data_IF_846323946524
#
_entry.id   IF_846323946524
#
_cell.length_a   1.000
_cell.length_b   1.000
_cell.length_c   1.000
_cell.angle_alpha   90.00
_cell.angle_beta   90.00
_cell.angle_gamma   90.00
#
_symmetry.space_group_name_H-M   'P 1'
#
loop_
_entity.id
_entity.type
_entity.pdbx_description
1 polymer ?
#
# COMPACT_ATOMS: atom_id res chain seq x y z
N UNK A 1 16.99 -0.40 -15.32
CA UNK A 1 16.53 -0.81 -14.07
C UNK A 1 15.43 -0.68 -13.57
N UNK A 2 15.24 -1.62 -13.13
CA UNK A 2 14.01 -2.55 -12.69
C UNK A 2 13.12 -1.58 -12.50
N UNK A 3 11.88 -1.97 -13.04
CA UNK A 3 10.82 -1.44 -12.16
C UNK A 3 9.81 -1.57 -10.79
N UNK A 4 10.48 -1.05 -9.96
CA UNK A 4 10.24 -1.45 -8.60
C UNK A 4 9.10 -0.24 -8.57
N UNK A 5 8.06 -0.27 -8.36
CA UNK A 5 6.68 0.45 -7.76
C UNK A 5 6.81 -0.45 -6.25
N UNK A 6 7.19 0.67 -5.64
CA UNK A 6 6.63 0.31 -4.00
C UNK A 6 5.04 0.50 -4.38
N UNK A 7 4.61 -0.11 -3.59
CA UNK A 7 3.41 -0.32 -3.19
C UNK A 7 3.98 0.58 -1.68
N UNK A 8 3.96 1.37 -1.94
CA UNK A 8 4.18 2.46 -0.59
C UNK A 8 3.55 1.93 0.91
N UNK A 9 3.65 0.56 1.35
CA UNK A 9 2.90 0.43 2.82
C UNK A 9 3.19 1.69 3.77
N UNK A 10 3.35 2.92 3.82
CA UNK A 10 3.02 3.03 5.11
C UNK A 10 1.86 2.67 5.73
N UNK A 11 2.51 2.56 6.90
CA UNK A 11 1.78 1.57 8.18
C UNK A 11 0.22 2.79 8.09
N UNK A 12 -0.98 2.45 7.68
CA UNK A 12 -1.95 2.80 7.61
C UNK A 12 -2.29 0.83 7.91
N UNK A 13 -2.55 0.74 8.99
CA UNK A 13 -2.47 -0.74 9.34
C UNK A 13 -4.20 -1.33 8.65
N UNK A 14 -3.89 -1.90 7.44
CA UNK A 14 -5.19 -2.38 6.90
C UNK A 14 -4.46 -4.18 7.02
N UNK A 15 -4.46 -4.67 8.06
CA UNK A 15 -3.84 -6.47 8.03
C UNK A 15 -5.69 -6.95 8.56
N UNK A 16 -5.68 -7.51 7.30
CA UNK A 16 -6.59 -8.43 7.22
C UNK A 16 -6.23 -10.08 7.44
N UNK A 17 -6.51 -10.63 9.11
CA UNK A 17 -6.17 -11.37 9.42
C UNK A 17 -7.67 -12.13 9.71
N UNK A 18 -8.21 -12.76 9.05
CA UNK A 18 -9.51 -13.55 9.11
C UNK A 18 -9.06 -15.26 9.97
N UNK A 19 -9.59 -14.71 11.22
CA UNK A 19 -10.09 -15.92 11.79
C UNK A 19 -11.18 -16.08 12.29
N UNK A 20 -12.22 -16.97 11.18
CA UNK A 20 -13.09 -17.63 11.86
C UNK A 20 -13.69 -17.59 12.85
N UNK A 21 -13.93 -17.14 14.24
CA UNK A 21 -14.92 -17.81 15.50
C UNK A 21 -16.33 -17.32 15.08
N UNK A 22 -17.29 -18.34 15.15
CA UNK A 22 -19.22 -18.15 15.19
C UNK A 22 -19.13 -16.78 15.54
N UNK A 23 -19.97 -15.93 15.14
CA UNK A 23 -20.77 -15.32 15.55
C UNK A 23 -22.02 -15.91 16.29
N UNK A 24 -22.55 -16.21 17.34
CA UNK A 24 -23.81 -17.26 17.93
C UNK A 24 -25.13 -16.15 17.09
N UNK A 25 -25.65 -16.75 16.97
CA UNK A 25 -27.06 -15.86 16.53
C UNK A 25 -27.90 -15.33 17.90
N UNK A 26 -27.74 -14.34 17.69
CA UNK A 26 -28.93 -13.57 18.14
C UNK A 26 -29.25 -12.12 17.61
N UNK A 27 -29.77 -12.50 16.40
CA UNK A 27 -30.27 -11.84 15.49
C UNK A 27 -31.89 -11.69 15.86
N UNK A 28 -32.43 -10.75 16.60
CA UNK A 28 -33.96 -10.70 16.84
C UNK A 28 -34.48 -10.10 15.06
N UNK A 29 -35.64 -10.48 14.43
CA UNK A 29 -36.13 -10.41 13.57
C UNK A 29 -36.48 -8.66 13.65
N UNK A 30 -36.65 -7.72 12.39
CA UNK A 30 -37.32 -6.89 12.34
C UNK A 30 -36.11 -5.42 12.97
N UNK A 31 -34.94 -4.78 12.48
CA UNK A 31 -34.55 -3.52 12.60
C UNK A 31 -34.28 -2.85 11.19
N UNK A 32 -34.44 -1.76 10.75
CA UNK A 32 -34.05 -1.38 9.45
C UNK A 32 -32.70 -1.71 9.96
N UNK A 33 -31.41 -1.65 8.78
CA UNK A 33 -29.88 -2.22 8.71
C UNK A 33 -30.09 -0.84 9.34
N UNK A 34 -28.77 -0.87 10.29
CA UNK A 34 -27.96 0.57 11.14
C UNK A 34 -27.04 0.93 10.26
N UNK A 35 -27.55 1.95 9.79
CA UNK A 35 -26.84 2.78 8.44
C UNK A 35 -25.24 3.28 9.37
N UNK A 36 -24.76 3.08 10.16
CA UNK A 36 -23.01 2.66 10.59
C UNK A 36 -23.16 1.41 9.48
N UNK A 37 -23.29 0.06 9.58
CA UNK A 37 -23.13 -1.21 9.31
C UNK A 37 -22.90 -0.59 7.84
N UNK A 38 -21.29 -1.31 7.27
CA UNK A 38 -20.97 -0.97 5.61
C UNK A 38 -20.38 0.12 5.68
N UNK A 39 -20.35 1.23 6.50
CA UNK A 39 -19.76 2.61 6.48
C UNK A 39 -18.49 2.68 7.43
N UNK A 40 -17.33 3.44 6.91
CA UNK A 40 -16.20 3.55 7.41
C UNK A 40 -15.85 4.62 8.77
N UNK A 41 -15.29 4.24 9.53
CA UNK A 41 -15.10 5.08 10.36
C UNK A 41 -13.42 5.49 10.77
N UNK A 42 -13.44 6.71 10.97
CA UNK A 42 -11.70 7.38 11.20
C UNK A 42 -11.37 7.24 12.80
N UNK A 43 -10.30 6.46 13.74
CA UNK A 43 -10.17 6.93 14.92
C UNK A 43 -9.58 7.71 15.03
N UNK A 44 -10.18 8.68 16.25
CA UNK A 44 -9.51 10.15 16.54
C UNK A 44 -8.85 9.99 18.29
N UNK A 45 -8.80 8.87 18.50
CA UNK A 45 -8.17 8.56 19.98
C UNK A 45 -7.28 7.87 19.96
N UNK A 46 -5.94 8.08 20.10
CA UNK A 46 -4.78 7.45 20.22
C UNK A 46 -4.85 6.20 21.33
N UNK A 47 -4.60 5.01 21.04
CA UNK A 47 -4.65 4.17 22.06
C UNK A 47 -5.92 3.95 21.87
N UNK A 48 -7.21 3.43 21.33
CA UNK A 48 -8.27 3.19 21.30
C UNK A 48 -8.81 1.70 21.52
N UNK A 49 -8.70 0.81 22.51
CA UNK A 49 -8.95 -0.10 22.25
C UNK A 49 -10.21 -0.91 21.69
N UNK A 50 -10.11 -1.96 20.60
CA UNK A 50 -10.74 -3.06 20.22
C UNK A 50 -10.88 -3.95 21.65
N UNK A 51 -12.39 -4.14 21.82
CA UNK A 51 -12.71 -5.56 22.60
C UNK A 51 -13.49 -6.46 22.44
N UNK A 52 -13.16 -7.62 23.06
CA UNK A 52 -13.74 -8.62 23.19
C UNK A 52 -14.21 -8.86 24.24
N UNK A 53 -15.74 -10.05 24.61
CA UNK A 53 -15.72 -9.62 26.12
C UNK A 53 -14.63 -10.01 27.14
N UNK A 54 -13.70 -10.56 26.73
CA UNK A 54 -12.69 -11.49 28.02
C UNK A 54 -11.34 -10.57 27.60
N UNK A 55 -11.28 -9.78 26.26
CA UNK A 55 -9.58 -9.47 26.45
C UNK A 55 -9.88 -8.16 25.39
N UNK A 56 -9.06 -7.11 25.73
CA UNK A 56 -8.57 -6.11 24.35
C UNK A 56 -7.34 -6.57 23.20
N UNK A 57 -8.17 -6.95 22.44
CA UNK A 57 -7.83 -8.06 20.93
C UNK A 57 -6.49 -6.99 20.13
N UNK A 58 -7.15 -5.76 20.31
CA UNK A 58 -6.32 -4.40 19.39
C UNK A 58 -6.48 -3.48 19.77
N UNK A 59 -5.26 -2.45 19.97
CA UNK A 59 -5.05 -0.77 19.91
C UNK A 59 -4.34 -0.22 19.13
N UNK A 60 -6.01 0.50 18.84
CA UNK A 60 -5.78 1.58 17.32
C UNK A 60 -4.94 2.71 17.40
N UNK A 61 -4.25 2.94 16.39
CA UNK A 61 -3.93 4.37 16.37
C UNK A 61 -4.33 5.52 15.45
N UNK A 62 -4.23 6.32 15.52
CA UNK A 62 -5.20 7.50 15.31
C UNK A 62 -4.94 7.75 13.65
N UNK A 63 -5.99 8.25 13.44
CA UNK A 63 -6.23 8.15 11.92
C UNK A 63 -6.48 6.81 11.59
N UNK A 64 -6.26 5.47 11.64
CA UNK A 64 -6.93 4.21 11.15
C UNK A 64 -8.40 4.24 10.88
N UNK A 65 -8.53 3.79 9.66
CA UNK A 65 -10.06 3.86 8.80
C UNK A 65 -10.67 2.24 8.76
N UNK A 66 -11.62 2.13 9.88
CA UNK A 66 -12.09 0.60 9.73
C UNK A 66 -13.73 0.61 9.06
N UNK A 67 -14.06 -0.37 8.59
CA UNK A 67 -15.58 -0.74 7.72
C UNK A 67 -16.04 -1.42 8.93
N UNK A 68 -17.27 -0.65 9.14
CA UNK A 68 -18.34 -0.82 10.33
C UNK A 68 -18.75 -2.97 9.57
N UNK A 69 -18.64 -3.86 10.39
CA UNK A 69 -19.38 -5.04 10.14
C UNK A 69 -20.67 -5.15 11.12
N UNK A 70 -20.75 -5.05 11.62
CA UNK A 70 -21.89 -4.91 12.74
C UNK A 70 -22.07 -3.69 13.74
N UNK A 71 -23.39 -3.21 14.85
CA UNK A 71 -23.25 -2.29 15.17
C UNK A 71 -24.15 -2.83 16.38
N UNK A 72 -24.33 -1.99 17.89
CA UNK A 72 -25.10 -2.81 18.86
C UNK A 72 -24.03 -1.67 20.15
N UNK A 73 -25.54 -0.60 19.85
CA UNK A 73 -25.71 0.08 20.51
C UNK A 73 -24.53 1.26 20.36
N UNK A 74 -23.45 2.21 21.36
CA UNK A 74 -22.36 2.79 21.12
C UNK A 74 -21.41 1.50 20.67
N UNK A 75 -21.33 0.74 20.10
CA UNK A 75 -20.21 -0.23 19.77
C UNK A 75 -20.28 -0.84 18.50
N UNK A 76 -19.62 -0.42 17.80
CA UNK A 76 -19.05 -0.84 16.46
C UNK A 76 -18.10 -1.95 16.02
N UNK A 77 -18.45 -3.35 15.30
CA UNK A 77 -17.59 -4.46 15.48
C UNK A 77 -17.08 -4.45 14.44
N UNK A 78 -15.84 -3.91 14.11
CA UNK A 78 -14.61 -4.21 12.75
C UNK A 78 -13.99 -5.62 12.82
N UNK A 79 -14.46 -6.27 11.93
CA UNK A 79 -14.28 -7.69 11.88
C UNK A 79 -12.81 -7.89 11.36
N UNK A 80 -12.43 -7.15 10.38
CA UNK A 80 -10.95 -7.71 10.12
C UNK A 80 -9.96 -7.63 11.16
N UNK A 81 -10.06 -7.17 12.44
CA UNK A 81 -9.55 -6.84 13.62
C UNK A 81 -9.93 -7.72 15.31
N UNK A 82 -11.78 -7.97 14.50
CA UNK A 82 -11.84 -9.66 15.55
C UNK A 82 -12.86 -8.63 17.16
N UNK A 83 -12.86 -7.22 16.81
CA UNK A 83 -13.04 -6.56 18.19
C UNK A 83 -14.09 -5.09 18.20
N UNK A 84 -15.07 -5.22 19.03
CA UNK A 84 -15.80 -3.94 19.83
C UNK A 84 -15.08 -2.65 19.51
N UNK A 85 -15.37 -1.98 18.84
CA UNK A 85 -14.66 -0.58 19.37
C UNK A 85 -15.56 0.53 19.80
N UNK A 86 -15.37 1.53 20.55
CA UNK A 86 -16.07 2.36 20.87
C UNK A 86 -16.59 3.81 19.90
N UNK A 87 -18.22 3.67 19.66
CA UNK A 87 -18.09 4.96 18.40
C UNK A 87 -17.73 6.23 18.79
N UNK A 88 -17.72 6.75 19.99
CA UNK A 88 -17.17 7.84 21.01
C UNK A 88 -15.64 8.08 20.49
N UNK A 89 -14.84 6.96 19.89
CA UNK A 89 -13.73 7.56 19.49
C UNK A 89 -13.04 7.47 17.77
N UNK A 90 -14.35 7.64 17.63
CA UNK A 90 -14.00 7.40 16.17
C UNK A 90 -15.33 8.61 15.44
N UNK A 91 -14.66 8.88 14.31
CA UNK A 91 -15.70 10.16 13.52
C UNK A 91 -15.80 8.85 12.23
N UNK A 92 -17.47 9.40 11.15
CA UNK A 92 -17.82 8.74 10.04
C UNK A 92 -16.64 9.64 9.30
N UNK A 93 -15.86 8.70 8.59
CA UNK A 93 -14.49 8.46 7.56
C UNK A 93 -15.80 10.20 6.57
N UNK A 94 -16.94 9.92 6.02
CA UNK A 94 -17.37 10.75 5.10
C UNK A 94 -17.45 11.87 5.78
N UNK A 95 -17.69 12.67 6.81
CA UNK A 95 -17.87 13.93 8.00
C UNK A 95 -16.91 14.28 8.25
N UNK A 96 -15.73 13.69 8.37
CA UNK A 96 -14.64 13.49 9.52
C UNK A 96 -13.91 14.95 9.29
N UNK A 97 -14.07 15.29 8.29
CA UNK A 97 -12.99 16.64 8.09
C UNK A 97 -13.89 18.06 8.80
N UNK A 98 -15.37 17.50 8.03
CA UNK A 98 -16.45 18.89 8.55
C UNK A 98 -16.58 18.80 10.36
N UNK A 99 -16.93 17.39 10.73
CA UNK A 99 -16.77 17.28 12.09
C UNK A 99 -15.81 17.77 12.70
N UNK A 100 -14.77 17.69 12.56
CA UNK A 100 -13.09 18.15 13.18
C UNK A 100 -12.95 19.56 12.80
N UNK A 101 -13.67 20.34 11.58
CA UNK A 101 -13.79 21.64 11.07
C UNK A 101 -14.47 22.46 12.82
N UNK A 102 -15.59 21.72 12.65
CA UNK A 102 -16.56 22.04 13.98
C UNK A 102 -15.69 22.34 14.79
N UNK A 103 -15.47 20.99 15.42
CA UNK A 103 -14.62 21.05 16.92
C UNK A 103 -13.37 21.97 17.02
N UNK A 104 -12.73 22.25 15.56
CA UNK A 104 -11.52 23.23 16.12
C UNK A 104 -12.39 24.37 15.69
N UNK A 105 -13.15 24.71 15.21
CA UNK A 105 -13.89 25.96 15.47
C UNK A 105 -14.28 26.17 17.38
N UNK A 106 -14.66 25.40 17.82
CA UNK A 106 -15.00 25.66 19.45
C UNK A 106 -13.73 25.68 20.28
N UNK A 107 -12.52 24.84 19.72
CA UNK A 107 -11.28 24.61 20.50
C UNK A 107 -10.14 24.67 19.61
N UNK A 108 -9.52 25.76 19.55
CA UNK A 108 -7.99 25.54 18.13
C UNK A 108 -7.04 25.41 19.26
N UNK A 109 -7.36 23.58 19.47
CA UNK A 109 -5.90 23.05 20.09
C UNK A 109 -5.02 21.93 19.40
N UNK A 110 -3.65 22.32 19.56
CA UNK A 110 -3.08 21.56 18.85
C UNK A 110 -3.67 19.78 18.18
N UNK A 111 -3.94 19.56 19.14
CA UNK A 111 -5.12 17.83 19.04
C UNK A 111 -5.88 18.29 17.97
N UNK A 112 -6.62 18.93 18.09
CA UNK A 112 -7.82 18.93 17.12
C UNK A 112 -7.50 19.48 15.94
N UNK A 113 -6.23 20.58 15.54
CA UNK A 113 -5.27 20.54 14.17
C UNK A 113 -4.38 19.49 13.46
N UNK A 114 -3.94 18.62 14.80
CA UNK A 114 -3.39 17.10 14.35
C UNK A 114 -4.84 16.19 14.19
N UNK A 115 -5.55 15.81 14.67
CA UNK A 115 -7.15 15.00 13.82
C UNK A 115 -7.59 15.65 12.21
N UNK A 116 -7.50 16.66 12.15
CA UNK A 116 -8.11 17.50 11.22
C UNK A 116 -7.07 17.11 10.19
N UNK A 117 -5.56 17.34 10.27
CA UNK A 117 -4.74 16.91 9.55
C UNK A 117 -4.35 15.65 9.16
N UNK A 118 -4.65 14.96 10.09
CA UNK A 118 -4.75 13.06 9.63
C UNK A 118 -6.31 12.95 8.87
N UNK A 119 -7.66 13.65 8.96
CA UNK A 119 -8.73 13.65 7.66
C UNK A 119 -7.93 13.74 6.54
N UNK A 120 -7.35 15.31 6.31
CA UNK A 120 -6.79 15.62 5.36
C UNK A 120 -6.09 14.31 4.63
N UNK A 121 -5.19 14.29 5.36
CA UNK A 121 -4.11 13.04 4.72
C UNK A 121 -5.00 11.99 4.23
N UNK A 122 -5.97 10.84 4.79
CA UNK A 122 -6.96 10.27 4.38
C UNK A 122 -7.73 10.44 3.65
N UNK A 123 -8.35 11.92 3.67
CA UNK A 123 -8.46 11.91 2.03
C UNK A 123 -7.59 12.29 0.61
N UNK A 124 -6.33 12.57 0.79
CA UNK A 124 -5.27 12.71 0.09
C UNK A 124 -5.55 14.12 0.22
N UNK A 125 -5.86 15.10 0.51
CA UNK A 125 -5.37 16.55 0.47
C UNK A 125 -4.54 16.80 1.29
N UNK A 126 -2.98 16.43 0.72
CA UNK A 126 -1.86 16.34 1.41
C UNK A 126 -1.48 17.87 2.06
N UNK A 127 -1.70 18.96 0.77
CA UNK A 127 -1.58 20.42 1.28
C UNK A 127 -1.78 20.96 2.82
N UNK A 128 -3.28 20.51 2.78
CA UNK A 128 -4.56 21.17 4.06
C UNK A 128 -3.88 20.19 5.15
N UNK A 129 -3.57 18.51 4.94
CA UNK A 129 -2.91 18.02 6.17
C UNK A 129 -1.32 18.76 6.23
N UNK A 130 -0.56 18.99 5.57
CA UNK A 130 0.95 19.92 6.36
C UNK A 130 0.56 20.91 6.91
N UNK A 131 -0.77 22.10 6.14
CA UNK A 131 -1.03 23.67 7.19
C UNK A 131 -1.29 23.38 8.36
N UNK A 132 -2.05 22.10 8.55
CA UNK A 132 -2.78 21.65 9.70
C UNK A 132 -1.85 21.14 11.13
N UNK A 133 -0.67 20.27 10.28
CA UNK A 133 0.39 19.55 11.38
C UNK A 133 1.01 21.19 11.69
N UNK A 134 1.08 21.57 10.62
CA UNK A 134 2.36 23.42 11.17
C UNK A 134 2.06 24.31 12.55
N UNK A 135 0.09 23.72 12.01
CA UNK A 135 -0.54 24.76 13.26
C UNK A 135 -0.95 24.19 14.69
N UNK A 136 -0.56 22.46 14.22
CA UNK A 136 -0.39 21.84 15.34
C UNK A 136 1.19 21.90 16.27
N UNK A 137 2.13 21.84 15.45
CA UNK A 137 3.45 21.91 15.56
C UNK A 137 3.73 22.95 16.25
N UNK A 138 3.29 24.34 15.81
CA UNK A 138 3.92 25.24 16.29
C UNK A 138 2.72 25.65 17.83
N UNK A 139 2.11 24.57 18.20
CA UNK A 139 1.60 24.53 19.90
C UNK A 139 2.13 23.89 20.37
N UNK A 140 2.49 22.51 19.97
CA UNK A 140 3.33 21.30 20.29
C UNK A 140 3.88 20.69 19.49
N UNK A 141 5.63 21.86 19.88
CA UNK A 141 6.29 21.44 18.85
C UNK A 141 7.14 19.72 19.18
N UNK A 142 6.71 19.25 20.27
CA UNK A 142 7.35 17.73 20.44
C UNK A 142 6.46 17.15 19.99
N UNK A 143 5.09 17.36 19.46
CA UNK A 143 4.20 16.02 19.05
C UNK A 143 4.78 15.03 17.96
N UNK A 144 5.45 14.13 18.54
CA UNK A 144 6.01 13.50 17.80
C UNK A 144 5.17 12.26 16.31
N UNK A 145 3.88 12.50 16.93
CA UNK A 145 2.89 11.77 15.74
C UNK A 145 2.18 12.79 15.10
N UNK A 146 1.89 14.30 15.36
CA UNK A 146 1.69 14.72 14.55
C UNK A 146 3.33 15.34 12.92
N UNK A 147 4.67 15.13 13.77
CA UNK A 147 6.05 15.11 12.92
C UNK A 147 5.78 14.39 11.90
N UNK A 148 5.42 13.01 12.55
CA UNK A 148 5.28 11.75 11.87
C UNK A 148 4.31 12.27 10.35
N UNK A 149 3.13 11.81 10.71
CA UNK A 149 2.32 12.53 9.96
C UNK A 149 2.29 13.51 8.90
N UNK A 150 2.69 14.64 9.56
CA UNK A 150 3.44 15.79 8.21
C UNK A 150 4.19 15.10 7.15
N UNK A 151 5.45 14.24 7.68
CA UNK A 151 6.41 13.48 7.37
C UNK A 151 5.98 12.75 6.31
N UNK A 152 4.67 11.89 6.51
CA UNK A 152 4.42 10.90 5.70
C UNK A 152 3.48 12.08 5.02
N UNK A 153 2.94 12.93 4.90
CA UNK A 153 2.31 14.18 4.06
C UNK A 153 3.15 14.91 2.99
N UNK A 154 4.48 14.96 3.49
CA UNK A 154 5.25 15.47 2.58
C UNK A 154 6.11 14.16 1.95
N UNK A 155 6.35 13.02 2.12
CA UNK A 155 6.71 11.96 1.59
C UNK A 155 5.50 11.51 0.32
N UNK A 156 4.64 12.18 0.46
CA UNK A 156 3.21 11.65 -0.67
C UNK A 156 2.69 13.00 -1.43
N UNK A 157 3.81 14.00 -0.93
CA UNK A 157 3.89 15.33 -1.62
C UNK A 157 5.11 15.23 -3.05
N UNK A 158 5.84 13.79 -2.82
CA UNK A 158 7.29 13.54 -3.11
C UNK A 158 8.27 14.71 -2.80
N UNK A 159 8.03 15.26 -1.64
CA UNK A 159 9.52 15.60 -0.75
C UNK A 159 10.36 15.16 0.51
N UNK A 160 10.90 13.99 -0.14
CA UNK A 160 11.39 13.19 0.53
C UNK A 160 12.16 14.16 1.66
N UNK A 161 12.93 14.64 1.15
CA UNK A 161 13.51 15.89 2.02
C UNK A 161 12.96 16.66 3.33
N UNK A 162 12.12 16.49 3.28
CA UNK A 162 10.77 17.35 4.72
C UNK A 162 10.74 16.33 5.02
N UNK A 163 10.11 15.45 4.08
CA UNK A 163 9.62 14.06 5.32
C UNK A 163 10.76 13.40 6.10
N UNK A 164 11.88 12.66 5.76
CA UNK A 164 12.92 13.05 6.63
C UNK A 164 13.73 13.35 8.00
N UNK A 165 13.43 14.99 7.51
CA UNK A 165 13.71 15.80 8.73
C UNK A 165 12.60 15.61 9.53
N UNK A 166 10.90 15.97 9.37
CA UNK A 166 10.13 15.42 10.03
C UNK A 166 10.23 13.86 10.76
N UNK A 167 10.65 12.67 10.27
CA UNK A 167 10.86 11.57 11.30
C UNK A 167 12.16 11.23 11.78
N UNK A 168 13.24 12.12 11.52
CA UNK A 168 14.01 12.13 12.52
C UNK A 168 13.16 13.08 13.47
N UNK A 169 13.32 14.78 13.25
CA UNK A 169 12.49 15.18 14.66
C UNK A 169 11.73 14.54 15.40
N UNK A 170 10.26 13.82 14.57
CA UNK A 170 9.66 12.67 15.42
C UNK A 170 10.42 11.12 16.40
N UNK A 171 11.33 10.65 15.87
CA UNK A 171 12.39 9.80 16.09
C UNK A 171 13.63 10.04 17.48
N UNK A 172 13.65 11.67 17.73
CA UNK A 172 14.30 12.42 18.50
C UNK A 172 13.71 12.54 19.90
N UNK A 173 11.83 12.19 19.71
CA UNK A 173 10.91 12.17 20.60
C UNK A 173 11.05 11.09 20.72
N UNK A 174 11.03 9.94 20.28
CA UNK A 174 11.04 8.43 20.62
C UNK A 174 11.52 7.74 19.65
N UNK A 175 12.87 7.21 20.03
CA UNK A 175 14.20 6.78 19.28
C UNK A 175 13.60 5.72 18.80
N UNK A 176 12.60 4.45 19.77
CA UNK A 176 12.38 3.34 19.44
C UNK A 176 11.32 3.26 18.90
N UNK A 177 10.84 3.91 18.23
CA UNK A 177 8.99 4.12 17.38
C UNK A 177 9.72 3.47 15.99
N UNK A 178 8.93 2.03 16.26
CA UNK A 178 9.60 1.24 15.00
C UNK A 178 8.54 1.53 13.56
N UNK A 179 7.59 2.32 13.79
CA UNK A 179 6.53 2.99 12.60
C UNK A 179 7.61 4.27 11.90
N UNK A 180 8.08 4.81 12.90
CA UNK A 180 9.03 6.14 12.51
C UNK A 180 9.85 5.41 12.23
N UNK A 181 10.57 5.04 12.12
CA UNK A 181 11.78 3.80 11.69
C UNK A 181 11.50 3.52 10.30
N UNK A 182 10.36 2.53 10.51
CA UNK A 182 9.81 1.99 8.86
C UNK A 182 9.72 3.14 7.89
N UNK A 183 8.60 4.20 8.49
CA UNK A 183 8.74 5.58 7.32
C UNK A 183 9.70 6.31 6.93
N UNK A 184 10.71 6.74 7.98
CA UNK A 184 11.54 7.25 7.45
C UNK A 184 12.66 6.17 6.27
N UNK A 185 12.56 5.32 6.36
CA UNK A 185 13.35 3.97 6.06
C UNK A 185 13.01 4.18 4.43
N UNK A 186 11.39 4.54 4.33
CA UNK A 186 10.86 4.65 3.10
C UNK A 186 11.26 6.01 2.33
N UNK A 187 11.59 6.99 3.02
CA UNK A 187 12.10 8.01 2.67
C UNK A 187 13.16 8.29 1.84
N UNK A 188 13.88 7.62 2.88
CA UNK A 188 15.59 7.29 2.70
C UNK A 188 15.53 6.44 1.49
N UNK A 189 14.85 5.69 0.80
CA UNK A 189 14.95 4.81 -0.53
C UNK A 189 14.43 5.47 -1.14
N UNK A 190 13.27 6.64 -1.20
CA UNK A 190 12.75 7.36 -2.79
C UNK A 190 14.12 8.25 -2.66
N UNK A 191 14.25 9.05 -1.83
CA UNK A 191 15.38 9.67 -1.83
C UNK A 191 17.03 8.99 -2.34
N UNK A 192 17.04 7.73 -2.70
CA UNK A 192 18.32 7.14 -3.42
C UNK A 192 19.17 6.42 -2.27
N UNK A 193 18.97 6.51 -0.69
CA UNK A 193 19.72 6.40 0.15
C UNK A 193 19.17 4.54 0.99
N UNK A 194 19.39 3.76 -0.13
CA UNK A 194 19.16 2.49 0.16
C UNK A 194 19.97 2.03 1.76
N UNK A 195 21.57 2.33 1.95
CA UNK A 195 21.65 2.28 3.28
C UNK A 195 21.54 2.81 4.47
N UNK A 196 21.01 4.07 4.27
CA UNK A 196 20.01 4.68 5.26
C UNK A 196 18.64 3.84 5.32
N UNK A 197 17.76 3.71 4.77
CA UNK A 197 16.61 2.34 4.78
C UNK A 197 16.74 1.65 5.07
N UNK A 198 17.81 0.51 5.12
CA UNK A 198 18.27 -1.00 5.48
C UNK A 198 18.52 -0.49 7.18
N UNK A 199 19.72 0.77 7.40
CA UNK A 199 19.79 0.54 8.84
C UNK A 199 18.81 0.60 9.92
N UNK A 200 17.74 1.93 9.08
CA UNK A 200 16.53 2.23 9.83
C UNK A 200 15.59 0.79 9.95
N UNK A 201 14.99 -0.01 8.93
CA UNK A 201 14.41 -1.35 8.98
C UNK A 201 15.41 -2.15 9.67
N UNK A 202 16.65 -2.59 10.00
CA UNK A 202 16.75 -3.32 10.31
C UNK A 202 17.12 -2.70 12.15
N UNK A 203 17.01 -1.79 12.59
CA UNK A 203 16.80 -1.21 13.80
C UNK A 203 15.50 -1.83 14.04
N UNK A 204 14.12 -1.17 13.50
CA UNK A 204 12.89 -1.54 14.07
C UNK A 204 12.79 -2.93 13.94
N UNK A 205 13.59 -4.23 13.21
CA UNK A 205 13.01 -5.56 13.03
C UNK A 205 14.07 -5.93 14.45
N UNK A 206 14.86 -5.27 14.77
CA UNK A 206 15.91 -5.59 15.61
C UNK A 206 14.80 -5.60 17.08
N UNK A 207 14.06 -4.16 17.10
CA UNK A 207 13.06 -4.05 18.44
C UNK A 207 11.97 -5.03 18.31
N UNK A 208 10.79 -4.97 17.03
CA UNK A 208 10.04 -6.10 16.87
C UNK A 208 10.09 -6.71 15.51
N UNK A 209 10.57 -8.21 15.76
CA UNK A 209 11.32 -8.68 14.67
C UNK A 209 10.12 -9.11 13.86
N UNK A 210 8.72 -9.23 14.19
CA UNK A 210 7.73 -10.24 13.34
C UNK A 210 6.80 -8.70 12.90
N UNK A 211 7.65 -7.35 12.77
CA UNK A 211 7.00 -6.44 11.98
C UNK A 211 7.00 -6.67 10.46
N UNK A 212 6.08 -6.97 10.38
CA UNK A 212 5.64 -7.90 8.69
C UNK A 212 6.03 -6.26 7.84
N UNK A 213 5.74 -5.52 8.00
CA UNK A 213 5.91 -4.02 6.81
C UNK A 213 7.01 -3.76 6.63
N UNK A 214 7.67 -3.91 7.79
CA UNK A 214 9.69 -3.52 7.85
C UNK A 214 9.99 -5.01 7.19
N UNK A 215 9.64 -6.12 7.22
CA UNK A 215 10.19 -7.62 6.23
C UNK A 215 9.69 -6.93 5.10
N UNK A 216 8.91 -6.44 4.76
CA UNK A 216 8.53 -6.60 3.04
C UNK A 216 9.08 -5.00 2.42
N UNK A 217 9.21 -4.02 3.57
CA UNK A 217 10.16 -3.04 3.02
C UNK A 217 11.62 -3.18 2.75
N UNK A 218 12.11 -4.11 3.91
CA UNK A 218 13.78 -4.35 3.89
C UNK A 218 13.73 -5.38 2.73
N UNK A 219 13.05 -5.93 2.24
CA UNK A 219 12.94 -6.98 0.90
C UNK A 219 13.00 -5.84 -0.01
N UNK A 220 12.07 -5.17 -0.01
CA UNK A 220 12.30 -4.22 -1.34
C UNK A 220 13.57 -3.45 -1.47
N UNK A 221 14.55 -2.90 -0.70
CA UNK A 221 15.59 -2.37 -0.41
C UNK A 221 16.76 -2.92 -0.78
N UNK A 222 16.75 -4.52 -0.58
CA UNK A 222 17.40 -5.66 -0.90
C UNK A 222 17.26 -5.63 -2.86
N UNK A 223 15.75 -5.90 -3.03
CA UNK A 223 15.84 -5.80 -4.77
C UNK A 223 16.25 -4.60 -5.68
N UNK A 224 15.92 -3.65 -4.61
CA UNK A 224 16.86 -2.54 -5.20
C UNK A 224 18.37 -2.52 -5.38
N UNK A 225 18.98 -3.23 -4.70
CA UNK A 225 20.49 -3.41 -4.87
C UNK A 225 20.55 -4.76 -5.75
N UNK A 226 19.81 -5.60 -6.43
CA UNK A 226 19.87 -7.06 -6.89
C UNK A 226 20.05 -8.11 -6.30
N UNK A 227 19.73 -8.01 -4.23
CA UNK A 227 20.34 -9.06 -3.72
C UNK A 227 18.92 -9.67 -3.58
N UNK A 228 18.15 -10.70 -4.77
CA UNK A 228 17.13 -11.15 -4.72
C UNK A 228 16.70 -12.33 -3.72
N UNK A 229 18.56 -12.64 -3.26
CA UNK A 229 17.93 -13.76 -2.35
C UNK A 229 17.52 -13.31 -0.91
N UNK A 230 18.18 -12.11 -0.53
CA UNK A 230 17.95 -11.68 0.91
C UNK A 230 16.57 -11.10 0.84
N UNK A 231 16.34 -10.69 0.11
CA UNK A 231 14.49 -9.95 -0.60
C UNK A 231 13.68 -11.23 -0.28
N UNK A 232 13.82 -12.22 -0.73
CA UNK A 232 13.24 -13.39 -0.55
C UNK A 232 13.06 -14.38 0.25
N UNK A 233 13.84 -13.94 1.59
CA UNK A 233 14.00 -13.96 3.03
C UNK A 233 12.84 -13.32 3.40
N UNK A 234 13.27 -12.31 3.25
CA UNK A 234 12.14 -11.20 4.07
C UNK A 234 10.71 -11.34 3.46
N UNK A 235 10.68 -11.65 2.51
CA UNK A 235 9.08 -12.14 1.69
C UNK A 235 8.11 -13.17 2.50
N UNK A 236 9.06 -14.16 2.34
CA UNK A 236 8.73 -15.26 2.90
C UNK A 236 8.60 -14.97 4.84
N UNK A 237 9.24 -14.53 5.40
CA UNK A 237 9.39 -13.85 6.94
C UNK A 237 8.22 -13.22 6.50
N UNK A 238 7.40 -12.03 5.90
CA UNK A 238 6.79 -11.79 5.67
C UNK A 238 5.38 -12.39 5.62
N UNK A 239 5.50 -13.04 4.75
CA UNK A 239 3.86 -13.96 4.81
C UNK A 239 3.44 -15.05 4.91
N UNK A 240 4.89 -15.86 6.21
CA UNK A 240 4.58 -16.58 7.05
C UNK A 240 3.80 -16.09 8.16
N UNK A 241 4.31 -14.75 8.64
CA UNK A 241 3.06 -13.86 9.54
C UNK A 241 2.21 -13.26 9.14
N UNK A 242 1.74 -12.96 8.09
CA UNK A 242 0.55 -12.36 7.44
C UNK A 242 0.16 -13.50 5.57
N UNK A 243 0.23 -14.25 5.71
CA UNK A 243 -0.43 -15.01 4.44
C UNK A 243 -1.11 -14.45 3.31
N UNK A 244 -1.90 -12.74 3.73
CA UNK A 244 -2.95 -12.25 2.79
C UNK A 244 -1.91 -10.92 2.53
N UNK A 245 -0.94 -10.80 2.62
CA UNK A 245 -0.04 -9.50 2.71
C UNK A 245 0.21 -9.61 1.43
N UNK A 246 -0.80 -8.30 0.43
CA UNK A 246 -1.02 -8.75 -0.64
C UNK A 246 0.40 -7.98 -1.59
N UNK A 247 0.99 -7.11 -1.19
CA UNK A 247 2.00 -6.02 -1.04
C UNK A 247 3.03 -7.11 -1.42
N UNK A 248 3.66 -8.18 -0.55
CA UNK A 248 4.56 -8.96 0.05
C UNK A 248 4.65 -10.04 -0.76
N UNK A 249 3.40 -10.64 -1.72
CA UNK A 249 3.21 -11.50 -2.50
C UNK A 249 3.74 -11.06 -4.26
N UNK A 250 3.15 -9.86 -4.28
CA UNK A 250 3.36 -8.98 -6.32
C UNK A 250 4.99 -9.17 -5.11
N UNK A 251 5.39 -8.63 -4.65
CA UNK A 251 7.21 -8.02 -4.45
C UNK A 251 8.00 -9.70 -4.42
N UNK A 252 7.24 -10.83 -3.84
CA UNK A 252 8.18 -12.23 -3.74
C UNK A 252 7.54 -12.71 -5.00
N UNK A 253 6.87 -12.22 -5.95
CA UNK A 253 6.30 -12.85 -7.43
C UNK A 253 7.70 -12.07 -8.21
N UNK A 254 7.66 -10.63 -7.70
CA UNK A 254 8.68 -9.88 -8.61
C UNK A 254 10.40 -10.52 -8.85
N UNK A 255 10.18 -10.56 -7.00
CA UNK A 255 11.62 -11.21 -6.81
C UNK A 255 12.29 -13.26 -7.39
N UNK A 256 11.12 -13.62 -7.76
CA UNK A 256 10.98 -15.21 -8.11
C UNK A 256 10.95 -15.08 -9.53
N UNK A 257 10.52 -14.34 -10.31
CA UNK A 257 10.57 -13.68 -11.54
C UNK A 257 12.01 -13.68 -11.95
N UNK A 258 12.62 -12.70 -11.01
CA UNK A 258 14.10 -12.43 -11.25
C UNK A 258 14.98 -13.76 -11.44
N UNK A 259 14.23 -14.76 -10.71
CA UNK A 259 15.35 -16.09 -10.49
C UNK A 259 15.19 -17.09 -10.79
N UNK A 260 14.20 -16.98 -11.94
CA UNK A 260 13.40 -17.68 -12.92
C UNK A 260 12.58 -18.65 -12.77
N UNK A 261 12.09 -18.73 -11.29
CA UNK A 261 11.24 -19.24 -10.71
C UNK A 261 9.23 -19.02 -11.05
N UNK A 262 9.32 -18.92 -12.21
CA UNK A 262 8.43 -18.31 -12.98
C UNK A 262 6.85 -19.02 -12.57
N UNK A 263 6.99 -19.75 -11.92
CA UNK A 263 5.73 -21.37 -11.61
C UNK A 263 5.28 -20.75 -10.23
N UNK A 264 6.03 -20.11 -9.49
CA UNK A 264 6.10 -19.82 -7.91
C UNK A 264 5.36 -18.50 -8.28
N UNK A 265 6.35 -17.75 -9.38
CA UNK A 265 5.21 -16.18 -9.42
C UNK A 265 4.15 -16.50 -9.57
N UNK A 266 3.83 -17.06 -10.46
CA UNK A 266 2.48 -16.78 -11.53
C UNK A 266 1.47 -17.28 -10.05
N UNK A 267 1.50 -18.62 -8.95
CA UNK A 267 1.20 -18.68 -8.06
C UNK A 267 0.86 -17.46 -6.70
N UNK A 268 1.78 -16.68 -6.52
CA UNK A 268 2.19 -15.75 -5.79
C UNK A 268 1.10 -14.67 -6.12
N UNK A 269 0.74 -14.43 -7.65
CA UNK A 269 0.22 -13.38 -8.43
C UNK A 269 -1.14 -13.53 -8.05
N UNK A 270 -1.77 -14.95 -8.56
CA UNK A 270 -2.91 -15.59 -8.77
C UNK A 270 -3.68 -15.59 -6.90
N UNK A 271 -2.88 -15.28 -5.81
CA UNK A 271 -3.43 -15.63 -5.09
C UNK A 271 -3.38 -13.90 -4.23
N UNK A 272 -2.86 -12.82 -4.44
CA UNK A 272 -2.96 -11.54 -4.63
C UNK A 272 -4.44 -11.23 -5.32
N UNK A 273 -4.42 -11.55 -6.48
CA UNK A 273 -5.56 -11.30 -7.19
C UNK A 273 -6.79 -11.80 -6.43
N UNK A 274 -6.66 -13.06 -6.22
CA UNK A 274 -8.16 -13.46 -4.88
C UNK A 274 -7.85 -13.19 -4.07
N UNK A 275 -6.95 -12.57 -3.41
CA UNK A 275 -7.49 -11.75 -1.84
C UNK A 275 -7.87 -10.50 -2.49
N UNK A 276 -7.30 -10.05 -2.82
CA UNK A 276 -7.63 -8.20 -3.50
C UNK A 276 -7.95 -8.57 -5.60
N UNK A 277 -9.15 -8.55 -5.42
CA UNK A 277 -9.54 -8.71 -7.03
C UNK A 277 -9.61 -7.25 -7.69
N UNK A 278 -9.29 -6.10 -6.80
CA UNK A 278 -10.00 -4.80 -6.94
C UNK A 278 -8.19 -4.18 -7.14
N UNK A 279 -7.60 -5.37 -7.29
CA UNK A 279 -5.82 -4.37 -7.15
C UNK A 279 -5.41 -4.64 -8.52
N UNK A 280 -5.13 -3.50 -9.04
CA UNK A 280 -4.67 -3.75 -10.92
C UNK A 280 -3.03 -4.22 -10.92
N UNK A 281 -2.12 -3.84 -9.69
CA UNK A 281 -1.16 -4.34 -9.66
C UNK A 281 -0.90 -5.28 -9.78
N UNK A 282 -1.77 -6.61 -9.33
CA UNK A 282 -1.65 -7.72 -9.54
C UNK A 282 -2.04 -8.46 -10.67
N UNK A 283 -3.22 -7.85 -11.02
CA UNK A 283 -3.95 -8.23 -12.67
C UNK A 283 -2.83 -8.20 -13.44
N UNK A 284 -1.86 -6.99 -13.36
CA UNK A 284 -0.96 -6.28 -14.61
C UNK A 284 0.09 -6.98 -14.36
N UNK A 285 0.73 -7.18 -13.29
CA UNK A 285 1.69 -8.31 -13.16
C UNK A 285 1.91 -9.48 -13.54
N UNK A 286 0.70 -10.38 -13.17
CA UNK A 286 0.54 -11.43 -13.86
C UNK A 286 0.08 -11.90 -15.51
N UNK A 287 -0.19 -10.44 -16.34
CA UNK A 287 -0.51 -10.31 -17.62
C UNK A 287 0.89 -9.88 -18.13
N UNK A 288 1.52 -9.51 -17.62
CA UNK A 288 3.14 -9.18 -18.25
C UNK A 288 3.50 -10.29 -17.92
N UNK A 289 3.80 -10.93 -16.91
CA UNK A 289 4.54 -12.34 -16.85
C UNK A 289 4.09 -13.20 -17.99
N UNK A 290 2.84 -13.52 -17.85
CA UNK A 290 2.66 -14.35 -19.23
C UNK A 290 2.51 -13.71 -20.18
N UNK A 291 3.03 -12.47 -20.92
CA UNK A 291 3.14 -12.32 -22.05
C UNK A 291 4.26 -12.31 -22.44
N UNK A 292 5.66 -12.19 -21.14
CA UNK A 292 6.82 -12.02 -22.14
C UNK A 292 7.65 -12.95 -21.29
N UNK A 293 7.31 -14.07 -20.24
CA UNK A 293 8.23 -15.07 -19.73
C UNK A 293 9.37 -15.64 -21.15
N UNK A 294 10.13 -16.36 -20.64
CA UNK A 294 11.04 -16.79 -21.53
C UNK A 294 10.90 -18.00 -21.44
N UNK A 295 10.25 -18.63 -20.80
CA UNK A 295 9.97 -19.62 -21.14
C UNK A 295 8.37 -20.02 -21.05
N UNK A 296 8.50 -21.18 -22.27
CA UNK A 296 7.49 -21.38 -23.09
C UNK A 296 6.18 -22.30 -22.02
N UNK A 297 6.17 -22.74 -21.40
CA UNK A 297 5.21 -23.41 -20.26
C UNK A 297 4.87 -22.69 -19.42
N UNK A 298 5.38 -21.57 -19.61
CA UNK A 298 4.42 -20.39 -17.97
C UNK A 298 3.62 -19.78 -19.57
N UNK A 299 4.49 -19.02 -20.36
CA UNK A 299 3.85 -18.25 -21.25
C UNK A 299 2.66 -18.29 -22.05
N UNK A 300 1.40 -17.63 -21.67
CA UNK A 300 0.56 -17.57 -22.04
C UNK A 300 -0.09 -16.55 -22.57
N UNK A 301 -0.02 -16.24 -23.94
CA UNK A 301 -0.43 -14.58 -24.21
C UNK A 301 -1.89 -14.58 -24.80
N UNK A 302 -2.92 -15.19 -24.35
CA UNK A 302 -4.24 -15.67 -25.14
C UNK A 302 -4.72 -14.38 -23.40
N UNK A 303 -4.25 -15.64 -22.64
CA UNK A 303 -4.52 -14.98 -21.05
C UNK A 303 -4.06 -14.08 -20.45
N UNK A 304 -2.74 -13.92 -21.00
CA UNK A 304 -2.06 -12.69 -20.85
C UNK A 304 -3.04 -11.44 -21.11
N UNK A 305 -3.13 -11.20 -22.72
CA UNK A 305 -4.20 -10.25 -23.14
C UNK A 305 -5.48 -9.95 -22.38
N UNK A 306 -6.23 -11.18 -21.98
CA UNK A 306 -7.21 -11.03 -20.83
C UNK A 306 -7.24 -9.95 -19.97
N UNK A 307 -5.93 -10.61 -19.23
CA UNK A 307 -5.55 -9.98 -18.33
C UNK A 307 -5.27 -8.29 -17.85
N UNK A 308 -4.39 -8.15 -19.11
CA UNK A 308 -4.28 -6.82 -19.44
C UNK A 308 -4.80 -5.47 -20.07
N UNK A 309 -6.05 -6.33 -20.55
CA UNK A 309 -7.49 -5.85 -20.49
C UNK A 309 -8.02 -5.34 -19.77
N UNK A 310 -8.32 -6.24 -18.76
CA UNK A 310 -9.03 -6.09 -17.15
C UNK A 310 -8.34 -5.27 -16.64
N UNK A 311 -6.69 -4.80 -17.29
CA UNK A 311 -5.94 -4.30 -15.95
C UNK A 311 -6.10 -2.44 -16.27
N UNK A 312 -6.17 -2.32 -17.76
CA UNK A 312 -6.34 -1.38 -18.01
C UNK A 312 -8.22 -0.66 -17.60
N UNK A 313 -8.98 -1.77 -18.28
CA UNK A 313 -10.25 -1.12 -17.75
C UNK A 313 -10.23 -0.81 -16.22
N UNK A 314 -9.34 -1.37 -15.35
CA UNK A 314 -9.72 -0.68 -13.74
C UNK A 314 -9.13 0.68 -13.81
N UNK A 315 -7.93 0.96 -14.48
CA UNK A 315 -7.73 1.81 -14.45
C UNK A 315 -7.85 3.32 -15.41
N UNK A 316 -8.88 3.25 -16.35
CA UNK A 316 -9.70 3.58 -17.08
C UNK A 316 -8.39 3.40 -18.13
N UNK A 317 -7.01 3.24 -18.78
CA UNK A 317 -6.24 3.10 -19.13
C UNK A 317 -5.79 4.62 -19.26
N UNK A 318 -5.45 4.93 -18.24
CA UNK A 318 -4.74 6.16 -17.49
C UNK A 318 -3.41 5.71 -16.74
N UNK A 319 -2.95 4.26 -16.94
CA UNK A 319 -1.42 4.05 -16.13
C UNK A 319 -0.46 3.36 -17.80
N UNK A 320 0.20 4.31 -17.74
CA UNK A 320 0.82 3.89 -18.69
C UNK A 320 1.61 2.67 -18.72
N UNK A 321 2.14 1.93 -17.58
CA UNK A 321 2.21 0.34 -17.44
C UNK A 321 1.29 -1.06 -17.67
N UNK A 322 -0.33 -0.36 -17.85
CA UNK A 322 -1.15 -1.58 -18.28
C UNK A 322 -1.26 -1.26 -19.63
N UNK A 323 -0.66 0.11 -19.76
CA UNK A 323 -0.79 -0.37 -21.86
C UNK A 323 0.46 -0.58 -22.13
N UNK A 324 1.59 -0.21 -21.49
CA UNK A 324 2.87 -1.40 -22.01
C UNK A 324 2.73 -2.43 -21.93
N UNK A 325 2.05 -3.23 -20.77
CA UNK A 325 1.87 -4.54 -20.63
C UNK A 325 0.41 -4.92 -21.77
N UNK A 326 -0.32 -3.82 -21.77
CA UNK A 326 -1.39 -4.43 -22.70
C UNK A 326 -0.64 -4.76 -24.19
N UNK A 327 0.04 -3.74 -24.85
CA UNK A 327 1.39 -3.82 -25.93
C UNK A 327 1.67 -4.90 -25.91
N UNK A 328 2.77 -5.50 -25.13
CA UNK A 328 3.28 -6.52 -24.96
C UNK A 328 2.30 -7.95 -25.41
N UNK A 329 1.26 -8.19 -24.81
CA UNK A 329 0.35 -9.28 -24.88
C UNK A 329 -0.45 -9.35 -26.19
N UNK A 330 -0.88 -8.01 -27.11
CA UNK A 330 -0.65 -8.00 -28.06
C UNK A 330 -0.10 -8.36 -28.89
N UNK A 331 1.00 -7.90 -28.69
CA UNK A 331 2.27 -8.30 -29.85
C UNK A 331 2.65 -9.83 -29.50
N UNK A 332 2.24 -10.38 -28.44
CA UNK A 332 2.22 -11.89 -28.24
C UNK A 332 1.42 -12.32 -29.34
N UNK A 333 0.21 -11.94 -29.44
CA UNK A 333 -0.60 -12.47 -30.04
C UNK A 333 -0.33 -12.42 -31.42
N UNK A 334 0.30 -11.65 -32.00
CA UNK A 334 0.50 -11.37 -33.41
C UNK A 334 0.26 -9.77 -34.04
N UNK A 335 -0.85 -8.99 -33.00
CA UNK A 335 -1.59 -8.00 -33.29
C UNK A 335 -0.60 -6.66 -33.02
N UNK A 336 0.28 -6.71 -34.01
CA UNK A 336 1.62 -5.65 -33.70
C UNK A 336 0.76 -4.02 -34.30
N UNK A 337 0.12 -3.64 -35.06
CA UNK A 337 -0.45 -2.69 -35.19
C UNK A 337 -1.61 -2.04 -34.27
N UNK A 338 -1.91 -3.02 -33.53
CA UNK A 338 -2.29 -2.44 -32.20
C UNK A 338 -1.73 -2.40 -30.99
N UNK A 339 -0.68 -3.54 -30.87
CA UNK A 339 0.40 -3.21 -29.97
C UNK A 339 1.20 -1.97 -30.44
N UNK A 340 1.97 -1.47 -31.54
CA UNK A 340 2.38 -0.54 -31.70
C UNK A 340 1.51 0.80 -30.86
N UNK A 341 0.29 0.88 -31.39
CA UNK A 341 -0.28 2.53 -30.58
C UNK A 341 -0.29 1.92 -29.43
N UNK A 342 -0.96 1.40 -28.91
CA UNK A 342 -0.59 1.25 -27.25
C UNK A 342 0.73 1.41 -26.54
N UNK A 343 1.67 0.91 -27.22
CA UNK A 343 3.10 1.04 -26.75
C UNK A 343 4.01 2.20 -26.86
N UNK A 344 3.11 3.15 -27.74
CA UNK A 344 3.43 4.79 -28.28
C UNK A 344 2.80 5.74 -26.69
N UNK A 345 1.46 5.01 -27.09
CA UNK A 345 0.40 5.88 -25.44
C UNK A 345 1.02 5.80 -24.62
N UNK A 346 2.06 4.19 -24.06
CA UNK A 346 2.22 4.33 -22.68
C UNK A 346 4.30 5.45 -22.96
N UNK A 347 4.40 5.14 -24.09
CA UNK A 347 5.78 6.10 -23.83
C UNK A 347 5.51 7.68 -23.84
N UNK A 348 4.44 7.79 -24.03
CA UNK A 348 3.91 9.75 -23.95
C UNK A 348 3.61 9.80 -22.30
N UNK A 349 3.20 8.80 -21.72
CA UNK A 349 2.43 8.86 -20.61
C UNK A 349 3.35 8.51 -19.46
N UNK A 350 4.99 8.11 -19.81
CA UNK A 350 5.46 7.33 -19.22
C UNK A 350 6.47 8.63 -18.49
N UNK A 351 7.00 8.38 -16.76
CA UNK A 351 7.95 8.83 -16.85
C UNK A 351 9.23 9.23 -16.93
N UNK A 352 10.01 9.99 -17.01
CA UNK A 352 11.34 10.33 -18.00
C UNK A 352 12.53 8.79 -17.89
N UNK A 353 12.43 8.89 -16.44
CA UNK A 353 13.47 7.43 -16.44
C UNK A 353 13.13 6.47 -17.48
N UNK A 354 12.03 5.73 -17.30
CA UNK A 354 10.91 4.77 -17.60
C UNK A 354 10.83 4.99 -19.36
N UNK A 355 10.88 6.11 -19.71
CA UNK A 355 10.65 6.25 -21.36
C UNK A 355 11.36 5.01 -22.19
N UNK A 356 12.98 5.55 -22.10
CA UNK A 356 13.64 4.77 -22.79
C UNK A 356 13.85 3.14 -22.80
N UNK A 357 13.10 2.57 -21.80
CA UNK A 357 12.90 1.37 -21.94
C UNK A 357 11.35 0.72 -22.37
N UNK A 358 10.02 1.47 -22.08
CA UNK A 358 9.18 1.21 -22.86
C UNK A 358 9.40 2.15 -24.64
N UNK A 359 10.58 2.49 -24.96
CA UNK A 359 10.52 2.90 -26.29
C UNK A 359 11.35 1.68 -27.17
N UNK A 360 12.24 1.17 -26.35
CA UNK A 360 12.94 -0.34 -26.52
C UNK A 360 11.70 -1.54 -26.94
N UNK A 361 10.92 -1.56 -26.12
CA UNK A 361 9.51 -2.30 -26.57
C UNK A 361 8.59 -1.74 -27.52
N UNK A 362 8.32 -0.81 -27.78
CA UNK A 362 7.59 -0.08 -29.00
C UNK A 362 8.51 -0.32 -30.41
N UNK A 363 9.74 -0.25 -30.28
CA UNK A 363 10.86 -0.43 -31.55
C UNK A 363 10.50 -2.15 -31.69
N UNK A 364 10.85 -3.12 -31.07
CA UNK A 364 10.32 -4.28 -30.80
C UNK A 364 9.12 -4.90 -31.23
N UNK A 365 8.15 -3.90 -31.00
CA UNK A 365 6.93 -4.38 -31.40
C UNK A 365 6.54 -4.07 -33.15
N UNK A 366 6.88 -2.58 -33.49
CA UNK A 366 7.31 -2.13 -34.73
C UNK A 366 7.66 -2.87 -35.47
N UNK A 367 9.06 -3.94 -34.77
CA UNK A 367 9.63 -4.95 -35.76
C UNK A 367 8.97 -5.93 -36.54
N UNK A 368 7.38 -6.13 -35.38
CA UNK A 368 7.06 -7.25 -35.92
C UNK A 368 7.06 -8.27 -34.77
N UNK A 369 8.25 -8.55 -33.69
CA UNK A 369 8.50 -9.19 -32.63
C UNK A 369 7.94 -9.02 -31.38
N UNK A 370 7.44 -9.82 -30.61
CA UNK A 370 6.65 -9.82 -29.38
C UNK A 370 8.01 -9.57 -28.38
N UNK A 371 7.40 -9.00 -27.39
CA UNK A 371 8.20 -8.08 -26.34
C UNK A 371 8.69 -9.55 -25.12
N UNK A 372 9.85 -10.01 -24.75
CA UNK A 372 10.16 -10.87 -24.33
C UNK A 372 11.10 -10.54 -23.19
N UNK A 373 11.21 -10.65 -22.00
CA UNK A 373 12.02 -10.59 -20.89
C UNK A 373 13.11 -11.21 -21.06
N UNK A 374 14.51 -10.75 -21.01
CA UNK A 374 15.94 -11.26 -20.59
C UNK A 374 16.07 -11.14 -19.33
N UNK A 375 16.44 -12.57 -19.27
CA UNK A 375 17.21 -12.34 -17.53
C UNK A 375 18.46 -11.96 -17.56
N UNK A 376 18.88 -11.08 -16.99
CA UNK A 376 20.47 -10.34 -16.73
C UNK A 376 21.13 -11.16 -15.58
#
# INVERSE_FOLDING_TARGET
>A
MADWRIATVFCFVTAAAGLGVGASEAAGQDAAADPRIGSRVMIIRHGAPMRTPEATVWTSYLGEIFEVSLANGEWLWIEEKGGWLWEKETVPYSTAIDDLSARLARNPSPENFHLRGVAFLAHEEYLRAVSDFDESLRRAPRNSGALNNRGKAYYLLGDHRRAIRDFDAALNVEPSNVMFLNNRALAHLEAGSSRSALKDLQSALLIVPDFTEALNNRGIVYMRSEDHSSALKDFNAALKLDPKFVDALGNRASALRKQGRYSEAVLDLENAIRISPGKFEAVNDLAWLLATCPDNSIRNTSRALTLARQACDMTDYRQWNTLDTLAAALAGEGQFSEAARHAAESVEMAPRDERRRIRGHLDTITAGKPVREQLR
#
